data_IF_737513065958
#
_entry.id   IF_737513065958
#
_cell.length_a   1.000
_cell.length_b   1.000
_cell.length_c   1.000
_cell.angle_alpha   90.00
_cell.angle_beta   90.00
_cell.angle_gamma   90.00
#
_symmetry.space_group_name_H-M   'P 1'
#
loop_
_entity.id
_entity.type
_entity.pdbx_description
1 polymer ?
#
# COMPACT_ATOMS: atom_id res chain seq x y z
N UNK A 1 36.32 23.58 -8.55
CA UNK A 1 35.70 22.45 -8.79
C UNK A 1 35.34 21.50 -7.46
N UNK A 2 35.62 21.18 -6.73
CA UNK A 2 35.31 20.05 -5.88
C UNK A 2 33.74 19.90 -5.00
N UNK A 3 34.50 21.53 -4.39
CA UNK A 3 32.75 22.34 -4.06
C UNK A 3 31.73 22.18 -4.83
N UNK A 4 32.01 22.25 -6.27
CA UNK A 4 30.47 22.39 -6.99
C UNK A 4 30.10 20.81 -6.98
N UNK A 5 30.91 19.94 -7.55
CA UNK A 5 30.76 18.42 -7.65
C UNK A 5 29.96 18.19 -5.85
N UNK A 6 30.67 18.42 -4.98
CA UNK A 6 29.86 18.23 -4.01
C UNK A 6 28.41 18.83 -3.92
N UNK A 7 28.28 19.62 -4.06
CA UNK A 7 26.80 20.73 -3.98
C UNK A 7 26.22 20.09 -4.67
N UNK A 8 25.98 19.46 -6.10
CA UNK A 8 25.68 18.76 -7.17
C UNK A 8 25.18 17.63 -6.63
N UNK A 9 25.76 16.83 -6.34
CA UNK A 9 25.69 15.96 -5.85
C UNK A 9 24.68 15.50 -4.47
N UNK A 10 24.60 16.58 -3.22
CA UNK A 10 23.98 16.37 -2.46
C UNK A 10 22.21 16.77 -2.77
N UNK A 11 22.90 17.76 -3.76
CA UNK A 11 21.30 18.45 -3.91
C UNK A 11 20.19 17.35 -5.10
N UNK A 12 21.44 16.55 -5.64
CA UNK A 12 20.83 15.91 -7.21
C UNK A 12 20.49 14.24 -5.94
N UNK A 13 20.77 14.30 -5.07
CA UNK A 13 20.41 13.17 -4.30
C UNK A 13 19.04 13.51 -3.21
N UNK A 14 19.08 14.83 -2.43
CA UNK A 14 17.88 15.47 -2.12
C UNK A 14 16.95 15.26 -2.90
N UNK A 15 16.75 15.53 -4.44
CA UNK A 15 15.63 16.43 -5.51
C UNK A 15 15.18 14.75 -5.62
N UNK A 16 16.05 13.65 -5.80
CA UNK A 16 15.61 12.26 -6.45
C UNK A 16 15.23 11.19 -4.66
N UNK A 17 14.78 11.76 -4.03
CA UNK A 17 14.99 11.30 -2.59
C UNK A 17 13.43 11.99 -2.51
N UNK A 18 13.09 13.22 -3.14
CA UNK A 18 12.17 13.75 -3.49
C UNK A 18 11.03 13.44 -4.15
N UNK A 19 11.62 12.97 -5.02
CA UNK A 19 10.92 12.52 -6.53
C UNK A 19 9.93 10.73 -5.84
N UNK A 20 10.92 10.21 -5.19
CA UNK A 20 10.78 8.99 -4.92
C UNK A 20 9.77 8.94 -4.16
N UNK A 21 9.68 9.92 -2.96
CA UNK A 21 8.76 9.96 -1.63
C UNK A 21 7.18 10.32 -2.50
N UNK A 22 7.74 10.98 -2.82
CA UNK A 22 6.43 11.70 -4.23
C UNK A 22 5.73 10.59 -4.74
N UNK A 23 6.18 10.16 -5.83
CA UNK A 23 5.53 8.71 -5.99
C UNK A 23 5.15 7.71 -5.31
N UNK A 24 5.69 7.59 -3.79
CA UNK A 24 5.19 6.52 -3.00
C UNK A 24 4.34 7.40 -2.33
N UNK A 25 4.25 8.36 -2.06
CA UNK A 25 2.90 9.23 -1.21
C UNK A 25 1.56 10.26 -1.59
N UNK A 26 1.98 9.83 -3.46
CA UNK A 26 0.61 10.17 -3.97
C UNK A 26 -0.60 9.55 -4.16
N UNK A 27 -0.21 8.06 -4.24
CA UNK A 27 -1.49 7.43 -4.51
C UNK A 27 -2.24 7.32 -2.91
N UNK A 28 -1.38 7.49 -1.76
CA UNK A 28 -1.64 7.20 -0.39
C UNK A 28 -2.77 8.45 -0.21
N UNK A 29 -2.67 9.75 -0.51
CA UNK A 29 -3.08 11.27 -0.50
C UNK A 29 -4.15 11.07 -1.70
N UNK A 30 -4.22 10.66 -2.46
CA UNK A 30 -5.36 10.23 -3.85
C UNK A 30 -5.93 9.32 -3.75
N UNK A 31 -6.03 8.78 -2.53
CA UNK A 31 -6.96 7.48 -2.33
C UNK A 31 -8.13 8.05 -1.78
N UNK A 32 -9.30 7.22 -2.49
CA UNK A 32 -10.74 7.78 -1.62
C UNK A 32 -10.56 7.34 -0.30
N UNK A 33 -12.01 7.69 0.49
CA UNK A 33 -12.15 7.44 1.64
C UNK A 33 -12.57 5.41 1.38
N UNK A 34 -11.98 5.34 2.87
CA UNK A 34 -12.76 3.63 2.83
C UNK A 34 -13.88 3.47 2.45
N UNK A 35 -14.52 1.98 2.35
CA UNK A 35 -16.12 1.79 2.38
C UNK A 35 -15.80 1.51 4.01
N UNK A 36 -17.02 1.97 4.17
CA UNK A 36 -17.71 1.49 5.24
C UNK A 36 -17.80 0.09 5.77
N UNK A 37 -17.47 0.16 7.35
CA UNK A 37 -17.49 -1.58 7.78
C UNK A 37 -18.73 -2.27 7.27
N UNK A 38 -20.03 -2.20 7.10
CA UNK A 38 -21.23 -2.60 7.28
C UNK A 38 -21.21 -3.08 5.41
N UNK A 39 -20.61 -1.92 4.77
CA UNK A 39 -20.24 -2.82 3.23
C UNK A 39 -19.66 -3.31 3.14
N UNK A 40 -18.63 -3.58 3.47
CA UNK A 40 -16.89 -4.68 3.50
C UNK A 40 -17.78 -5.91 3.93
N UNK A 41 -18.68 -5.67 5.21
CA UNK A 41 -19.04 -7.35 5.53
C UNK A 41 -20.19 -7.33 5.11
N UNK A 42 -21.20 -6.62 4.28
CA UNK A 42 -22.22 -7.43 3.67
C UNK A 42 -22.09 -7.94 2.06
N UNK A 43 -20.74 -7.31 1.64
CA UNK A 43 -20.01 -7.74 0.45
C UNK A 43 -19.19 -8.78 0.61
N UNK A 44 -18.81 -9.30 1.72
CA UNK A 44 -17.95 -10.40 1.86
C UNK A 44 -18.94 -11.97 2.19
N UNK A 45 -20.05 -11.62 2.43
CA UNK A 45 -21.22 -12.86 2.80
C UNK A 45 -20.99 -13.77 1.32
N UNK A 46 -21.14 -13.02 -0.35
CA UNK A 46 -21.05 -13.92 -1.39
C UNK A 46 -19.44 -14.09 -1.32
N UNK A 47 -18.77 -14.65 -0.62
CA UNK A 47 -17.33 -14.92 -1.46
C UNK A 47 -17.35 -16.37 -1.77
N UNK A 48 -16.67 -16.70 -2.31
CA UNK A 48 -16.40 -18.24 -2.49
C UNK A 48 -15.14 -18.83 -1.70
N UNK A 49 -14.40 -17.80 -1.65
CA UNK A 49 -12.90 -17.94 -0.82
C UNK A 49 -12.80 -17.17 0.07
N UNK A 50 -12.32 -17.60 1.15
CA UNK A 50 -11.65 -16.72 2.18
C UNK A 50 -10.56 -17.43 2.99
N UNK A 51 -9.57 -16.41 3.14
CA UNK A 51 -8.60 -16.37 4.53
C UNK A 51 -7.98 -15.29 4.79
N UNK A 52 -7.25 -15.94 5.74
CA UNK A 52 -6.48 -14.91 7.09
C UNK A 52 -5.33 -14.38 6.30
N UNK A 53 -5.17 -13.09 5.74
CA UNK A 53 -3.78 -12.27 5.68
C UNK A 53 -2.99 -12.12 6.77
N UNK A 54 -1.56 -12.66 7.40
CA UNK A 54 -0.66 -12.12 8.28
C UNK A 54 0.95 -12.03 7.87
N UNK A 55 1.32 -11.00 8.59
CA UNK A 55 2.32 -10.14 8.19
C UNK A 55 3.59 -11.72 7.86
N UNK A 56 3.41 -12.81 8.26
CA UNK A 56 4.86 -13.56 8.28
C UNK A 56 4.58 -14.86 6.89
N UNK A 57 3.63 -14.18 6.16
CA UNK A 57 3.00 -15.17 4.83
C UNK A 57 4.36 -14.69 4.15
N UNK A 58 4.76 -15.73 3.25
CA UNK A 58 6.03 -15.62 2.11
C UNK A 58 6.12 -14.45 1.51
N UNK A 59 5.14 -14.27 0.92
CA UNK A 59 5.47 -12.66 0.05
C UNK A 59 5.30 -11.37 0.90
N UNK A 60 5.34 -11.51 2.12
CA UNK A 60 5.05 -10.02 2.95
C UNK A 60 6.33 -9.53 3.29
N UNK A 61 6.56 -8.18 3.01
CA UNK A 61 8.01 -7.09 3.04
C UNK A 61 7.50 -6.07 3.91
N UNK A 62 8.86 -5.13 3.77
CA UNK A 62 8.37 -3.74 4.75
C UNK A 62 7.64 -3.78 3.96
N UNK A 63 7.30 -3.16 2.70
CA UNK A 63 6.65 -2.35 1.96
C UNK A 63 5.22 -2.96 1.65
N UNK A 64 5.36 -4.10 1.52
CA UNK A 64 4.10 -4.45 0.83
C UNK A 64 3.43 -5.94 1.73
N UNK A 65 2.68 -5.65 2.28
CA UNK A 65 2.31 -6.56 3.92
C UNK A 65 0.57 -6.40 3.71
N UNK A 66 -0.24 -7.15 3.81
CA UNK A 66 -1.75 -7.56 4.22
C UNK A 66 -1.50 -8.13 5.76
N UNK A 67 -2.87 -7.63 6.65
CA UNK A 67 -3.39 -8.01 7.62
C UNK A 67 -4.82 -8.08 7.96
N UNK A 68 -5.28 -9.58 8.03
CA UNK A 68 -6.66 -9.45 8.23
C UNK A 68 -7.60 -10.51 7.85
N UNK A 69 -8.66 -10.15 6.44
CA UNK A 69 -9.20 -11.01 6.06
C UNK A 69 -9.55 -10.49 4.84
N UNK A 70 -9.46 -11.70 3.43
CA UNK A 70 -9.64 -11.72 2.53
C UNK A 70 -10.90 -12.47 2.13
N UNK A 71 -11.35 -11.90 1.51
CA UNK A 71 -13.28 -12.60 0.99
C UNK A 71 -12.61 -12.37 -0.52
N UNK A 72 -13.13 -13.41 -1.25
CA UNK A 72 -13.00 -13.22 -2.99
C UNK A 72 -14.72 -14.18 -3.49
N UNK A 73 -14.89 -13.05 -4.31
CA UNK A 73 -16.70 -13.83 -4.97
C UNK A 73 -16.21 -13.62 -6.21
N UNK A 74 -16.73 -14.06 -7.11
CA UNK A 74 -17.11 -13.77 -8.61
C UNK A 74 -16.96 -12.35 -8.78
N UNK A 75 -16.98 -10.83 -8.55
CA UNK A 75 -16.88 -9.57 -9.16
C UNK A 75 -16.20 -9.11 -8.38
N UNK A 76 -15.67 -9.53 -6.78
CA UNK A 76 -15.68 -8.33 -5.72
C UNK A 76 -14.15 -8.94 -5.06
N UNK A 77 -13.19 -8.57 -4.51
CA UNK A 77 -12.48 -8.52 -3.69
C UNK A 77 -11.81 -7.74 -2.31
N UNK A 78 -12.45 -8.49 -1.02
CA UNK A 78 -12.93 -7.67 -0.61
C UNK A 78 -11.99 -8.24 0.77
N UNK A 79 -11.47 -7.00 1.36
CA UNK A 79 -9.78 -6.72 2.24
C UNK A 79 -10.91 -5.82 3.68
N UNK A 80 -10.67 -7.02 4.82
CA UNK A 80 -10.96 -6.25 5.97
C UNK A 80 -10.29 -6.43 6.89
N UNK A 81 -9.13 -5.32 7.28
CA UNK A 81 -8.37 -5.16 8.20
C UNK A 81 -6.96 -4.01 7.73
N UNK A 82 -5.95 -4.68 7.71
CA UNK A 82 -4.48 -3.33 7.42
C UNK A 82 -4.15 -3.62 6.44
N UNK A 83 -3.80 -2.60 5.90
CA UNK A 83 -2.91 -3.00 4.54
C UNK A 83 -1.62 -2.19 4.42
N UNK A 84 -0.58 -2.74 4.04
CA UNK A 84 0.75 -1.68 3.79
C UNK A 84 0.06 -0.53 2.87
N UNK A 85 0.58 1.07 2.69
CA UNK A 85 0.27 1.70 2.00
C UNK A 85 1.03 1.90 1.07
N UNK A 86 1.62 0.84 0.27
CA UNK A 86 2.44 1.05 -0.47
C UNK A 86 1.93 1.48 -1.88
N UNK A 87 2.49 1.73 -3.20
CA UNK A 87 2.48 1.72 -4.31
C UNK A 87 1.64 0.95 -4.56
#
# INVERSE_FOLDING_TARGET
MRKLITLTITHGIAAAIGVALGIYFLPVQAAPPSPDAAMLEETSQNALFCADLNRDLRSSDFLHWGEGKISISATDVVHEGKLAPGP
#
